data_IF_950224975059
#
_entry.id   IF_950224975059
#
_cell.length_a   1.000
_cell.length_b   1.000
_cell.length_c   1.000
_cell.angle_alpha   90.00
_cell.angle_beta   90.00
_cell.angle_gamma   90.00
#
_symmetry.space_group_name_H-M   'P 1'
#
loop_
_entity.id
_entity.type
_entity.pdbx_description
1 polymer ?
#
# COMPACT_ATOMS: atom_id res chain seq x y z
N UNK A 1 15.52 -3.19 -12.44
CA UNK A 1 14.34 -3.51 -11.42
C UNK A 1 14.55 -1.85 -10.46
N UNK A 2 13.42 -0.85 -10.99
CA UNK A 2 13.33 0.68 -10.47
C UNK A 2 12.03 0.51 -9.56
N UNK A 3 12.54 0.30 -7.60
CA UNK A 3 11.48 0.53 -6.83
C UNK A 3 10.73 1.66 -7.02
N UNK A 4 9.47 1.35 -7.18
CA UNK A 4 8.24 2.64 -7.50
C UNK A 4 8.54 3.58 -6.19
N UNK A 5 8.91 3.18 -5.08
CA UNK A 5 8.78 4.23 -3.76
C UNK A 5 10.24 4.64 -3.95
N UNK A 6 11.54 4.29 -3.88
CA UNK A 6 12.60 4.60 -3.31
C UNK A 6 12.98 5.52 -4.97
N UNK A 7 12.40 5.32 -5.87
CA UNK A 7 13.25 5.72 -7.50
C UNK A 7 12.35 6.67 -8.13
N UNK A 8 11.11 6.37 -8.14
CA UNK A 8 10.04 7.04 -8.32
C UNK A 8 9.25 8.04 -7.11
N UNK A 9 9.83 7.87 -5.99
CA UNK A 9 8.52 8.78 -5.26
C UNK A 9 7.43 8.79 -5.34
N UNK A 10 7.03 7.57 -6.08
CA UNK A 10 4.77 7.47 -6.13
C UNK A 10 4.71 6.37 -5.46
N UNK A 11 3.51 6.77 -4.65
CA UNK A 11 2.53 6.30 -3.80
C UNK A 11 3.08 6.66 -2.31
N UNK A 12 3.92 7.74 -2.00
CA UNK A 12 4.20 8.37 -0.80
C UNK A 12 2.57 8.71 0.26
N UNK A 13 2.27 8.89 -0.14
CA UNK A 13 0.29 9.58 0.86
C UNK A 13 0.14 8.43 1.52
N UNK A 14 -0.10 7.08 0.80
CA UNK A 14 -0.30 5.81 1.75
C UNK A 14 0.55 5.37 2.58
N UNK A 15 2.29 5.19 1.69
CA UNK A 15 3.40 5.03 2.71
C UNK A 15 3.48 6.15 3.60
N UNK A 16 3.11 7.11 3.90
CA UNK A 16 3.31 8.18 5.28
C UNK A 16 2.14 7.93 5.89
N UNK A 17 1.07 7.28 5.64
CA UNK A 17 -0.25 7.40 5.91
C UNK A 17 -0.11 6.41 7.05
N UNK A 18 -0.25 5.10 6.83
CA UNK A 18 -0.59 3.59 7.28
C UNK A 18 0.91 2.77 7.80
N UNK A 19 2.04 3.28 7.73
CA UNK A 19 2.84 2.88 8.26
C UNK A 19 3.65 2.89 9.63
N UNK A 20 2.11 3.21 10.16
CA UNK A 20 2.54 3.19 12.01
C UNK A 20 2.38 2.07 12.27
N UNK A 21 1.89 0.99 11.50
CA UNK A 21 2.42 -0.62 12.03
C UNK A 21 3.11 -1.52 11.24
N UNK A 22 3.30 -3.00 11.28
CA UNK A 22 4.18 -3.74 10.63
C UNK A 22 2.58 -4.60 10.01
N UNK A 23 1.63 -4.63 10.89
CA UNK A 23 0.06 -5.11 10.35
C UNK A 23 -0.78 -4.09 9.55
N UNK A 24 -0.81 -3.19 9.85
CA UNK A 24 -1.39 -1.99 8.89
C UNK A 24 -0.94 -1.98 7.72
N UNK A 25 0.75 -1.92 7.48
CA UNK A 25 1.43 -1.54 6.31
C UNK A 25 1.34 -3.01 5.41
N UNK A 26 1.04 -4.15 6.00
CA UNK A 26 1.06 -5.44 5.19
C UNK A 26 -0.19 -5.83 4.39
N UNK A 27 -1.55 -4.98 5.55
CA UNK A 27 -2.60 -5.26 4.99
C UNK A 27 -3.17 -4.48 3.84
N UNK A 28 -2.67 -2.78 3.87
CA UNK A 28 -2.75 -1.87 3.14
C UNK A 28 -1.94 -2.55 1.75
N UNK A 29 -1.01 -2.95 1.82
CA UNK A 29 0.40 -2.88 0.58
C UNK A 29 -0.39 -4.26 -0.14
N UNK A 30 -0.81 -5.17 0.12
CA UNK A 30 -1.42 -6.35 -0.60
C UNK A 30 -2.85 -5.73 -1.01
N UNK A 31 -4.02 -5.00 -0.27
CA UNK A 31 -4.49 -3.84 -0.88
C UNK A 31 -4.56 -3.43 -2.13
N UNK A 32 -3.55 -3.09 -1.99
CA UNK A 32 -2.42 -2.12 -3.52
C UNK A 32 -2.38 -2.87 -4.06
N UNK A 33 -1.78 -4.32 -3.91
CA UNK A 33 -1.31 -4.96 -5.08
C UNK A 33 -2.38 -5.09 -5.58
N UNK A 34 -3.75 -6.10 -5.15
CA UNK A 34 -4.61 -6.73 -5.48
C UNK A 34 -5.02 -5.53 -6.65
N UNK A 35 -5.48 -4.19 -5.75
CA UNK A 35 -5.94 -3.03 -7.02
C UNK A 35 -5.15 -2.86 -8.21
N UNK A 36 -3.65 -2.72 -8.04
CA UNK A 36 -2.96 -2.62 -8.93
C UNK A 36 -2.67 -3.68 -9.98
N UNK A 37 -3.03 -4.96 -9.23
CA UNK A 37 -3.41 -5.85 -10.79
C UNK A 37 -4.82 -5.46 -11.42
N UNK A 38 -5.97 -5.93 -10.42
CA UNK A 38 -6.82 -5.67 -11.13
C UNK A 38 -6.99 -4.46 -12.26
N UNK A 39 -7.08 -3.23 -11.69
CA UNK A 39 -7.05 -1.88 -12.80
C UNK A 39 -5.79 -1.92 -13.90
N UNK A 40 -4.49 -2.47 -13.95
CA UNK A 40 -3.90 -2.84 -15.10
C UNK A 40 -4.36 -4.05 -15.70
N UNK A 41 -4.92 -5.19 -15.39
CA UNK A 41 -5.75 -6.21 -16.12
C UNK A 41 -6.62 -5.17 -17.29
N UNK A 42 -7.59 -4.12 -16.70
CA UNK A 42 -8.69 -3.33 -16.73
C UNK A 42 -8.43 -2.26 -17.93
N UNK A 43 -7.05 -1.37 -17.60
CA UNK A 43 -6.09 -0.82 -18.38
C UNK A 43 -5.81 -0.98 -19.68
N UNK A 44 -5.51 -2.51 -19.62
CA UNK A 44 -4.44 -3.11 -20.98
C UNK A 44 -5.57 -3.78 -21.85
N UNK A 45 -7.35 -3.85 -21.51
CA UNK A 45 -8.31 -4.34 -22.57
C UNK A 45 -8.75 -2.85 -22.42
N UNK A 46 -9.02 -2.01 -22.07
CA UNK A 46 -10.45 -0.98 -22.07
C UNK A 46 -9.20 0.14 -23.04
N UNK A 47 -7.74 0.38 -22.61
CA UNK A 47 -6.75 0.96 -23.08
C UNK A 47 -6.75 1.19 -24.67
N UNK A 48 -6.55 0.49 -25.23
CA UNK A 48 -7.02 0.25 -26.60
C UNK A 48 -8.11 1.29 -27.33
N UNK A 49 -9.72 0.77 -26.75
CA UNK A 49 -10.35 1.43 -27.28
C UNK A 49 -10.83 2.92 -26.95
N UNK A 50 -10.37 3.64 -25.95
CA UNK A 50 -10.38 4.82 -25.48
C UNK A 50 -9.91 5.51 -25.72
N UNK A 51 -10.58 7.09 -26.27
CA UNK A 51 -9.99 7.96 -26.90
C UNK A 51 -9.08 8.48 -25.41
N UNK A 52 -7.35 9.49 -25.99
CA UNK A 52 -7.05 9.91 -24.93
C UNK A 52 -7.57 11.12 -24.00
N UNK A 53 -8.42 11.75 -24.44
CA UNK A 53 -9.05 12.40 -24.00
C UNK A 53 -10.01 12.43 -22.23
N UNK A 54 -10.71 11.30 -22.71
CA UNK A 54 -11.21 10.66 -21.14
C UNK A 54 -10.92 9.57 -20.59
N UNK A 55 -9.67 9.03 -21.05
CA UNK A 55 -8.78 7.56 -20.39
C UNK A 55 -8.76 7.88 -19.12
N UNK A 56 -8.18 8.75 -18.72
CA UNK A 56 -7.97 9.47 -17.11
C UNK A 56 -9.07 9.38 -16.40
N UNK A 57 -10.13 9.66 -16.48
CA UNK A 57 -11.36 9.32 -16.19
C UNK A 57 -11.60 8.59 -15.75
N UNK A 58 -11.77 7.51 -17.10
CA UNK A 58 -12.30 5.89 -16.61
C UNK A 58 -11.40 5.46 -15.90
N UNK A 59 -9.86 5.40 -16.24
CA UNK A 59 -9.23 4.93 -15.32
C UNK A 59 -9.27 5.22 -14.24
N UNK A 60 -9.59 6.67 -13.37
CA UNK A 60 -9.51 6.50 -11.74
C UNK A 60 -10.95 6.39 -11.40
N UNK A 61 -12.20 6.06 -12.71
CA UNK A 61 -13.58 5.32 -12.10
C UNK A 61 -12.85 3.74 -12.32
N UNK A 62 -12.93 2.96 -12.59
CA UNK A 62 -12.27 1.90 -13.07
C UNK A 62 -11.35 1.32 -11.08
N UNK A 63 -10.31 2.35 -10.88
CA UNK A 63 -9.59 2.37 -9.90
C UNK A 63 -10.80 2.26 -8.83
N UNK A 64 -11.42 3.16 -8.66
CA UNK A 64 -12.59 3.40 -7.17
C UNK A 64 -13.30 1.82 -7.71
N UNK A 65 -13.48 1.51 -8.97
CA UNK A 65 -14.55 0.00 -8.73
C UNK A 65 -13.66 -0.74 -8.18
N UNK A 66 -12.67 -0.76 -8.65
CA UNK A 66 -11.99 -2.24 -7.95
C UNK A 66 -11.30 -2.11 -6.72
N UNK A 67 -11.53 -0.88 -5.95
CA UNK A 67 -11.36 -0.17 -4.31
C UNK A 67 -12.39 -0.91 -3.61
N UNK A 68 -13.49 -0.15 -4.45
CA UNK A 68 -14.52 -0.74 -4.03
C UNK A 68 -15.21 -2.33 -3.18
N UNK A 69 -14.49 -3.09 -4.78
CA UNK A 69 -14.51 -4.50 -4.84
C UNK A 69 -13.99 -5.16 -3.50
N UNK A 70 -12.57 -4.98 -3.69
CA UNK A 70 -11.40 -5.20 -2.60
C UNK A 70 -12.15 -4.82 -0.82
N UNK A 71 -13.01 -3.37 -1.04
CA UNK A 71 -13.17 -3.04 0.49
C UNK A 71 -14.16 -4.48 0.42
N UNK A 72 -15.28 -4.18 -0.09
CA UNK A 72 -16.24 -5.17 -0.11
C UNK A 72 -15.74 -6.87 0.70
N UNK A 73 -14.78 -7.18 -0.05
CA UNK A 73 -14.27 -8.36 0.00
C UNK A 73 -13.29 -8.37 1.31
N UNK A 74 -12.53 -7.79 2.09
CA UNK A 74 -12.28 -7.64 2.99
C UNK A 74 -12.99 -7.49 4.11
N UNK A 75 -14.07 -6.32 3.91
CA UNK A 75 -15.63 -6.54 5.07
C UNK A 75 -16.16 -8.28 5.17
N UNK A 76 -16.49 -8.57 3.94
CA UNK A 76 -16.96 -10.11 4.32
C UNK A 76 -15.85 -11.17 5.11
N UNK A 77 -14.33 -10.92 4.45
CA UNK A 77 -13.70 -11.93 5.59
C UNK A 77 -13.10 -11.79 6.34
N UNK A 78 -12.64 -10.46 6.22
CA UNK A 78 -11.72 -10.02 7.83
C UNK A 78 -12.37 -8.71 7.92
N UNK A 79 -13.45 -8.59 9.05
CA UNK A 79 -13.69 -7.79 9.75
C UNK A 79 -13.09 -6.98 10.47
N UNK A 80 -12.49 -7.45 11.35
CA UNK A 80 -10.97 -6.79 12.21
C UNK A 80 -10.05 -6.07 10.81
N UNK A 81 -9.42 -6.47 10.17
CA UNK A 81 -8.67 -5.68 9.50
C UNK A 81 -9.53 -4.68 8.51
N UNK A 82 -10.53 -5.01 8.10
CA UNK A 82 -11.56 -3.82 7.27
C UNK A 82 -12.02 -2.54 8.33
N UNK A 83 -11.78 -2.67 9.57
CA UNK A 83 -12.13 -2.00 10.80
C UNK A 83 -10.90 -1.16 10.94
N UNK A 84 -10.02 -1.43 11.01
CA UNK A 84 -8.50 -0.55 10.94
C UNK A 84 -7.79 0.08 9.73
N UNK A 85 -8.40 -0.70 8.60
CA UNK A 85 -8.01 -0.28 7.24
C UNK A 85 -9.41 0.58 6.47
N UNK A 86 -10.08 0.74 6.62
CA UNK A 86 -11.60 0.75 6.03
C UNK A 86 -11.55 2.37 5.51
N UNK A 87 -10.57 3.15 6.92
CA UNK A 87 -10.62 4.70 5.97
C UNK A 87 -9.21 5.26 5.50
N UNK A 88 -8.44 4.40 5.47
CA UNK A 88 -7.43 4.41 4.20
C UNK A 88 -7.30 3.79 3.04
N UNK A 89 -8.24 2.80 2.61
CA UNK A 89 -8.81 2.31 1.76
C UNK A 89 -8.83 3.10 0.83
N UNK A 90 -9.76 4.65 0.55
CA UNK A 90 -9.96 5.14 -0.62
C UNK A 90 -8.97 6.21 -0.76
N UNK A 91 -7.75 5.87 -0.12
CA UNK A 91 -6.69 6.60 -0.37
C UNK A 91 -5.47 6.18 -1.56
N UNK A 92 -6.04 4.50 -1.87
CA UNK A 92 -5.95 3.66 -3.16
C UNK A 92 -6.19 4.53 -4.53
N UNK A 93 -7.38 4.98 -4.35
CA UNK A 93 -8.13 5.75 -5.65
C UNK A 93 -7.11 6.45 -5.94
N UNK A 94 -6.85 7.46 -5.27
CA UNK A 94 -5.84 8.67 -5.31
C UNK A 94 -4.27 8.08 -5.24
N UNK A 95 -4.11 7.00 -5.25
CA UNK A 95 -2.56 6.45 -5.36
C UNK A 95 -2.04 6.82 -6.63
N UNK A 96 -0.96 7.64 -6.60
CA UNK A 96 -0.31 7.97 -7.74
C UNK A 96 1.05 6.90 -8.79
N UNK A 97 1.20 6.22 -7.69
CA UNK A 97 1.50 4.66 -8.24
C UNK A 97 0.32 3.31 -9.22
N UNK A 98 -0.42 3.27 -8.96
CA UNK A 98 -1.71 2.92 -9.68
C UNK A 98 -2.11 3.47 -10.43
N UNK A 99 -2.66 5.29 -10.33
CA UNK A 99 -2.65 5.83 -11.41
C UNK A 99 -1.64 5.68 -12.73
N UNK A 100 -0.58 5.80 -12.42
CA UNK A 100 0.81 6.46 -13.31
C UNK A 100 1.42 4.90 -14.05
N UNK A 101 0.83 3.62 -13.49
CA UNK A 101 1.13 2.46 -14.15
C UNK A 101 -0.14 2.07 -14.83
N UNK A 102 -0.89 2.26 -14.63
CA UNK A 102 -2.40 2.15 -15.45
C UNK A 102 -2.28 3.10 -17.10
N UNK A 103 -1.78 4.46 -16.56
CA UNK A 103 -2.37 5.17 -17.67
C UNK A 103 -1.00 4.77 -18.92
N UNK A 104 0.68 4.96 -18.37
CA UNK A 104 2.21 5.80 -18.64
C UNK A 104 2.25 3.42 -19.41
N UNK A 105 2.07 2.30 -18.57
CA UNK A 105 2.41 1.20 -18.65
C UNK A 105 1.10 0.25 -19.31
N UNK A 106 0.23 0.07 -18.24
CA UNK A 106 -0.70 -1.08 -18.97
C UNK A 106 -1.66 -0.99 -19.97
N UNK A 107 -2.54 0.24 -20.28
CA UNK A 107 -3.14 0.74 -21.62
C UNK A 107 -2.10 0.66 -22.70
N UNK A 108 -0.80 0.65 -22.47
CA UNK A 108 -0.11 0.45 -24.28
C UNK A 108 0.58 -0.79 -24.46
N UNK A 109 0.45 -1.60 -23.64
CA UNK A 109 1.55 -2.85 -23.58
C UNK A 109 0.17 -4.42 -23.46
N UNK A 110 0.60 -5.36 -23.99
CA UNK A 110 -0.07 -6.33 -23.85
C UNK A 110 -0.56 -6.81 -22.25
N UNK A 111 -1.70 -7.66 -22.49
CA UNK A 111 -1.89 -8.04 -20.92
C UNK A 111 -0.63 -8.87 -20.05
N UNK A 112 -0.22 -9.35 -20.65
CA UNK A 112 0.90 -10.39 -19.80
C UNK A 112 1.74 -9.65 -19.19
N UNK A 113 2.02 -8.36 -20.13
CA UNK A 113 3.46 -7.57 -19.87
C UNK A 113 2.82 -6.85 -18.62
N UNK A 114 1.56 -6.32 -19.01
CA UNK A 114 0.86 -5.16 -17.64
C UNK A 114 0.69 -6.08 -16.85
N UNK A 115 0.30 -7.79 -16.51
CA UNK A 115 0.16 -7.74 -15.32
C UNK A 115 2.03 -8.59 -14.26
N UNK A 116 2.10 -8.91 -15.22
CA UNK A 116 3.93 -8.95 -14.72
C UNK A 116 4.33 -8.12 -13.75
N UNK A 117 4.45 -6.79 -14.83
CA UNK A 117 5.01 -5.41 -14.45
C UNK A 117 4.05 -4.67 -12.70
N UNK A 118 2.97 -4.92 -13.08
CA UNK A 118 1.73 -4.68 -11.64
C UNK A 118 2.44 -5.88 -10.71
N UNK A 119 2.52 -6.96 -10.57
CA UNK A 119 2.98 -7.78 -9.79
C UNK A 119 4.51 -7.16 -9.04
N UNK A 120 5.13 -7.13 -9.95
CA UNK A 120 6.66 -6.58 -10.02
C UNK A 120 6.73 -5.25 -9.20
N UNK A 121 5.91 -4.28 -9.62
CA UNK A 121 5.61 -3.00 -9.08
C UNK A 121 4.96 -3.24 -7.40
N UNK A 122 3.93 -4.06 -7.21
CA UNK A 122 3.39 -4.17 -6.51
C UNK A 122 4.04 -4.43 -4.86
N UNK A 123 4.22 -5.66 -5.88
CA UNK A 123 5.85 -6.29 -4.64
C UNK A 123 6.83 -5.37 -3.84
N UNK A 124 6.76 -4.85 -5.21
CA UNK A 124 8.94 -3.62 -4.33
C UNK A 124 7.99 -2.84 -3.69
N UNK A 125 6.47 -2.16 -3.95
CA UNK A 125 6.09 -1.04 -2.96
C UNK A 125 5.53 -1.58 -1.55
N UNK A 126 4.92 -3.18 -1.76
CA UNK A 126 4.66 -3.44 -0.31
C UNK A 126 5.84 -4.10 0.55
N UNK A 127 6.85 -4.27 -0.32
CA UNK A 127 8.19 -4.39 0.47
C UNK A 127 9.30 -2.87 0.97
N UNK A 128 8.89 -1.91 0.62
CA UNK A 128 9.02 -0.51 0.94
C UNK A 128 8.08 0.03 2.20
N UNK A 129 6.94 -0.61 2.24
CA UNK A 129 5.82 -0.09 3.07
C UNK A 129 5.93 -1.06 4.65
N UNK A 130 6.62 -1.99 4.19
CA UNK A 130 6.70 -3.23 5.46
C UNK A 130 8.32 -2.98 5.92
N UNK A 131 9.27 -2.79 5.10
CA UNK A 131 10.51 -1.88 5.89
C UNK A 131 10.50 -0.65 6.82
N UNK A 132 9.25 0.58 5.96
CA UNK A 132 9.05 1.54 6.74
C UNK A 132 8.20 1.50 7.85
N UNK A 133 7.11 0.74 7.84
CA UNK A 133 6.73 0.16 8.57
C UNK A 133 7.02 -0.62 10.07
N UNK A 134 7.71 -1.39 9.81
CA UNK A 134 8.66 -2.21 10.86
C UNK A 134 9.59 -1.32 11.59
N UNK A 135 10.28 0.00 11.05
CA UNK A 135 11.41 0.57 11.12
C UNK A 135 10.68 1.64 12.04
N UNK A 136 9.40 2.02 11.88
CA UNK A 136 8.47 2.55 12.44
C UNK A 136 8.12 2.71 13.89
N UNK A 137 7.52 1.18 13.66
CA UNK A 137 6.65 0.16 15.12
C UNK A 137 8.27 -0.05 16.08
N UNK A 138 9.26 -0.25 15.20
CA UNK A 138 10.41 -0.44 16.31
C UNK A 138 10.74 0.53 17.21
N UNK A 139 10.41 1.98 16.97
CA UNK A 139 11.43 3.06 16.81
C UNK A 139 10.15 3.43 17.98
N UNK A 140 8.81 3.61 18.16
CA UNK A 140 7.67 4.41 18.34
C UNK A 140 7.68 3.56 19.42
N UNK A 141 6.88 2.27 18.98
CA UNK A 141 6.34 1.48 20.68
C UNK A 141 7.50 0.39 20.84
N UNK A 142 8.33 0.10 20.36
CA UNK A 142 9.66 -0.50 20.63
C UNK A 142 8.86 -2.61 20.70
N UNK A 143 8.02 -2.63 20.10
CA UNK A 143 7.61 -3.77 19.36
C UNK A 143 7.42 -3.76 17.78
N UNK A 144 7.14 -5.44 17.42
CA UNK A 144 7.60 -6.02 16.33
C UNK A 144 6.49 -6.54 16.43
N UNK A 145 5.03 -6.44 14.97
CA UNK A 145 4.94 -7.40 14.65
C UNK A 145 3.21 -7.48 15.61
N UNK A 146 3.22 -6.38 16.44
CA UNK A 146 2.10 -5.88 17.27
C UNK A 146 0.45 -6.38 17.24
N UNK A 147 0.38 -5.95 15.40
CA UNK A 147 -0.99 -5.95 14.81
C UNK A 147 -1.03 -6.94 13.87
N UNK A 148 -0.16 -7.83 13.78
CA UNK A 148 -0.11 -9.03 13.13
C UNK A 148 -1.17 -9.96 13.20
N UNK A 149 -1.49 -10.15 14.46
CA UNK A 149 -2.72 -11.08 14.97
C UNK A 149 -3.38 -11.07 14.41
N UNK A 150 -4.05 -9.25 13.69
CA UNK A 150 -5.34 -8.79 13.50
C UNK A 150 -5.48 -9.22 11.72
N UNK A 151 -4.33 -9.89 11.38
CA UNK A 151 -4.22 -10.28 9.95
C UNK A 151 -4.48 -11.88 9.83
N UNK A 152 -4.16 -12.46 10.95
CA UNK A 152 -4.48 -13.75 11.41
C UNK A 152 -5.89 -14.21 11.91
N UNK A 153 -6.51 -13.40 12.46
CA UNK A 153 -8.17 -13.49 12.73
C UNK A 153 -7.99 -13.67 13.90
N UNK A 154 -7.00 -13.73 15.08
CA UNK A 154 -7.00 -14.02 16.41
C UNK A 154 -7.26 -12.88 17.28
N UNK A 155 -7.46 -13.01 18.27
CA UNK A 155 -7.58 -12.29 19.12
C UNK A 155 -6.22 -11.64 20.29
N UNK A 156 -5.22 -12.05 19.94
CA UNK A 156 -4.13 -11.57 19.85
C UNK A 156 -3.64 -10.43 19.51
N UNK A 157 -4.56 -9.10 19.97
CA UNK A 157 -4.09 -8.13 20.13
C UNK A 157 -2.63 -7.58 20.67
N UNK A 158 -1.33 -7.75 20.73
CA UNK A 158 -0.51 -7.63 21.85
C UNK A 158 0.79 -8.84 21.36
N UNK A 159 0.36 -9.78 21.00
CA UNK A 159 1.71 -10.91 21.02
C UNK A 159 2.97 -10.42 19.97
N UNK A 160 2.87 -8.91 19.67
CA UNK A 160 4.09 -8.52 19.19
C UNK A 160 5.18 -8.90 20.32
N UNK A 161 6.76 -9.17 19.97
CA UNK A 161 7.92 -9.29 20.19
C UNK A 161 8.11 -8.16 20.44
N UNK A 162 7.97 -7.98 22.22
CA UNK A 162 8.63 -6.94 22.91
C UNK A 162 10.22 -6.84 22.45
N UNK A 163 10.89 -5.79 21.90
CA UNK A 163 12.22 -6.17 22.13
C UNK A 163 12.80 -5.00 23.13
N UNK A 164 12.16 -3.84 23.13
CA UNK A 164 11.95 -2.35 23.73
C UNK A 164 11.37 -2.26 25.75
N UNK A 165 12.06 -1.93 26.59
CA UNK A 165 10.93 -1.59 27.91
C UNK A 165 10.21 -0.40 27.45
N UNK A 166 9.21 -0.82 28.04
CA UNK A 166 7.87 -0.22 28.21
C UNK A 166 8.04 1.39 28.63
N UNK A 167 8.30 2.37 27.38
CA UNK A 167 8.57 3.83 27.65
C UNK A 167 9.56 4.61 27.37
N UNK A 168 10.58 3.63 26.23
CA UNK A 168 11.34 4.64 25.68
C UNK A 168 11.28 5.31 24.11
N UNK A 169 9.81 4.38 24.01
CA UNK A 169 9.02 4.71 22.21
C UNK A 169 9.54 6.45 21.95
N UNK A 170 10.18 6.99 20.75
CA UNK A 170 10.33 7.83 20.12
C UNK A 170 8.65 8.67 19.82
N UNK A 171 8.13 8.91 20.46
CA UNK A 171 6.61 9.16 19.43
C UNK A 171 6.66 10.36 18.22
N UNK A 172 7.78 10.89 18.45
CA UNK A 172 7.85 11.73 16.99
C UNK A 172 8.38 10.90 15.87
N UNK A 173 8.53 8.96 16.10
CA UNK A 173 8.66 8.56 14.82
C UNK A 173 7.28 8.15 14.56
N UNK A 174 6.05 7.79 15.65
CA UNK A 174 4.91 7.67 15.15
C UNK A 174 4.36 8.64 14.38
N UNK A 175 4.57 9.87 14.38
CA UNK A 175 3.85 11.18 13.67
C UNK A 175 4.32 11.14 12.21
N UNK A 176 3.68 11.72 11.15
CA UNK A 176 4.31 11.94 10.07
C UNK A 176 5.96 12.34 9.68
N UNK A 177 6.02 13.48 10.49
CA UNK A 177 7.21 14.05 10.23
C UNK A 177 8.46 12.95 10.55
N UNK A 178 8.04 11.76 11.56
CA UNK A 178 9.05 10.77 11.95
C UNK A 178 9.15 9.76 10.43
N UNK A 179 8.30 9.82 9.90
CA UNK A 179 7.74 9.13 8.47
C UNK A 179 9.00 9.99 7.17
N UNK A 180 8.75 11.25 7.16
CA UNK A 180 9.57 11.68 6.12
C UNK A 180 11.48 11.32 6.84
N UNK A 181 11.58 11.48 8.05
CA UNK A 181 13.27 11.59 8.39
C UNK A 181 13.36 10.06 8.04
N UNK A 182 12.58 8.81 7.97
CA UNK A 182 12.94 7.43 8.00
C UNK A 182 13.54 6.83 6.66
N UNK A 183 12.26 7.74 5.97
CA UNK A 183 12.16 7.70 4.51
C UNK A 183 13.08 8.56 3.90
N UNK A 184 13.85 9.49 4.46
CA UNK A 184 14.65 9.96 4.10
C UNK A 184 16.19 9.36 3.95
N UNK A 185 16.25 8.96 5.26
CA UNK A 185 17.25 8.09 5.64
C UNK A 185 17.51 6.66 4.98
N UNK A 186 16.15 5.82 4.68
CA UNK A 186 16.74 4.89 3.35
C UNK A 186 16.44 5.27 2.08
N UNK A 187 16.20 6.54 1.26
CA UNK A 187 16.95 6.76 0.14
C UNK A 187 18.64 7.15 0.60
N UNK A 188 18.71 7.42 1.76
CA UNK A 188 20.49 8.33 1.44
C UNK A 188 21.13 6.73 1.74
N UNK A 189 20.80 5.84 1.96
CA UNK A 189 21.12 4.51 2.43
C UNK A 189 21.24 3.49 1.06
#
# INVERSE_FOLDING_TARGET
AQNPALVQLLGLCPLLAVSTSAGSALGLGLATLAVLVASSLIASVLGRWLLPEIRLAVFVLTIAGAVTAVELSLAAWWPGLHDSLGIFLPLIVTNCLVLARAEAFASRQPIGAALLDAVAMGLGFLLVLLALGSARELLGRGSLGADLGLLLGGDTAGSGIRILPAGHGLLLALLPPGAFVLLGLMLAA
#
